data_IF_068795412908
#
_entry.id   IF_068795412908
#
_cell.length_a   1.000
_cell.length_b   1.000
_cell.length_c   1.000
_cell.angle_alpha   90.00
_cell.angle_beta   90.00
_cell.angle_gamma   90.00
#
_symmetry.space_group_name_H-M   'P 1'
#
loop_
_entity.id
_entity.type
_entity.pdbx_description
1 polymer ?
#
# COMPACT_ATOMS: atom_id res chain seq x y z
N UNK A 1 38.91 -14.64 17.56
CA UNK A 1 38.14 -13.54 17.64
C UNK A 1 37.56 -13.45 16.52
N UNK A 2 35.92 -13.78 17.02
CA UNK A 2 34.92 -13.83 16.05
C UNK A 2 34.80 -12.60 15.28
N UNK A 3 34.33 -12.56 14.18
CA UNK A 3 33.82 -11.00 13.17
C UNK A 3 32.56 -11.01 13.87
N UNK A 4 31.83 -10.09 14.37
CA UNK A 4 30.61 -9.29 14.43
C UNK A 4 30.01 -9.01 12.81
N UNK A 5 29.19 -9.65 12.07
CA UNK A 5 28.80 -8.95 11.38
C UNK A 5 27.44 -10.36 11.33
N UNK A 6 26.86 -10.16 12.40
CA UNK A 6 25.35 -11.18 12.50
C UNK A 6 24.49 -11.60 11.00
N UNK A 7 24.42 -12.54 10.47
CA UNK A 7 23.33 -12.97 9.42
C UNK A 7 23.45 -12.32 7.94
N UNK A 8 22.96 -13.29 7.35
CA UNK A 8 22.79 -13.80 6.63
C UNK A 8 20.77 -13.34 6.84
N UNK A 9 20.56 -12.17 6.61
CA UNK A 9 18.82 -12.27 6.27
C UNK A 9 18.95 -11.09 4.69
N UNK A 10 18.19 -11.95 4.21
CA UNK A 10 17.63 -11.74 2.81
C UNK A 10 16.60 -11.10 3.25
N UNK A 11 16.89 -9.57 4.47
CA UNK A 11 15.47 -9.16 5.26
C UNK A 11 14.76 -8.15 3.55
N UNK A 12 14.01 -8.30 3.25
CA UNK A 12 12.82 -7.80 2.54
C UNK A 12 13.29 -6.44 2.81
N UNK A 13 13.97 -5.56 1.77
CA UNK A 13 14.19 -3.56 1.99
C UNK A 13 12.42 -3.39 1.82
N UNK A 14 11.55 -4.00 2.76
CA UNK A 14 10.49 -3.56 2.58
C UNK A 14 10.35 -2.01 2.65
N UNK A 15 9.88 -1.63 1.10
CA UNK A 15 9.59 -0.23 1.07
C UNK A 15 8.73 0.18 2.44
N UNK A 16 9.06 1.45 2.79
CA UNK A 16 7.88 1.89 4.03
C UNK A 16 6.51 2.11 3.36
N UNK A 17 5.47 1.57 4.10
CA UNK A 17 4.36 2.02 3.86
C UNK A 17 4.08 0.88 2.79
N UNK A 18 4.48 -0.57 2.76
CA UNK A 18 4.40 -1.49 2.07
C UNK A 18 3.07 -2.26 2.63
N UNK A 19 3.12 -2.81 3.60
CA UNK A 19 1.98 -3.57 3.93
C UNK A 19 0.47 -2.42 3.69
N UNK A 20 0.95 -1.12 4.00
CA UNK A 20 -0.23 -0.33 3.22
C UNK A 20 -0.92 -0.57 2.12
N UNK A 21 0.31 -0.52 1.29
CA UNK A 21 -0.03 -0.58 -0.14
C UNK A 21 -0.70 -1.94 -0.23
N UNK A 22 -0.36 -3.00 0.25
CA UNK A 22 -0.74 -4.56 0.09
C UNK A 22 -2.18 -4.69 0.40
N UNK A 23 -2.90 -3.90 1.77
CA UNK A 23 -3.57 -4.10 1.85
C UNK A 23 -4.86 -3.15 1.00
N UNK A 24 -4.42 -1.77 0.73
CA UNK A 24 -5.51 -1.27 -0.19
C UNK A 24 -5.29 -1.80 -1.73
N UNK A 25 -4.33 -2.66 -2.32
CA UNK A 25 -4.13 -3.43 -3.54
C UNK A 25 -5.27 -4.68 -3.03
N UNK A 26 -5.62 -5.24 -2.23
CA UNK A 26 -6.41 -6.61 -1.64
C UNK A 26 -7.51 -6.19 -1.58
N UNK A 27 -8.01 -4.98 -0.89
CA UNK A 27 -9.53 -4.10 -0.64
C UNK A 27 -9.63 -3.95 -2.04
N UNK A 28 -9.25 -3.08 -2.93
CA UNK A 28 -9.77 -3.06 -4.42
C UNK A 28 -9.56 -4.19 -5.52
N UNK A 29 -8.84 -5.08 -5.37
CA UNK A 29 -9.01 -6.21 -6.10
C UNK A 29 -10.19 -7.30 -5.38
N UNK A 30 -10.76 -6.69 -4.12
CA UNK A 30 -11.69 -7.55 -3.81
C UNK A 30 -13.30 -6.95 -4.52
N UNK A 31 -13.36 -5.76 -4.71
CA UNK A 31 -14.43 -5.04 -5.08
C UNK A 31 -14.70 -5.29 -6.65
N UNK A 32 -16.15 -4.72 -6.52
CA UNK A 32 -16.52 -5.11 -8.37
C UNK A 32 -16.23 -4.58 -9.06
N UNK A 33 -15.42 -3.06 -8.59
CA UNK A 33 -15.21 -2.17 -9.84
C UNK A 33 -13.98 -3.27 -10.71
N UNK A 34 -12.97 -3.68 -10.00
CA UNK A 34 -11.93 -4.72 -10.65
C UNK A 34 -12.40 -6.08 -11.29
N UNK A 35 -13.32 -6.58 -10.55
CA UNK A 35 -13.81 -8.05 -10.40
C UNK A 35 -14.83 -7.93 -11.91
N UNK A 36 -15.82 -7.23 -12.15
CA UNK A 36 -16.76 -6.76 -12.88
C UNK A 36 -16.97 -5.84 -14.17
N UNK A 37 -16.37 -4.57 -13.67
CA UNK A 37 -15.77 -3.44 -14.53
C UNK A 37 -14.56 -3.92 -15.75
N UNK A 38 -13.62 -4.75 -14.39
CA UNK A 38 -12.10 -5.01 -15.05
C UNK A 38 -11.21 -3.28 -15.13
N UNK A 39 -11.52 -2.51 -14.03
CA UNK A 39 -10.84 -1.09 -14.45
C UNK A 39 -9.73 -1.55 -13.09
N UNK A 40 -8.37 -0.68 -13.64
CA UNK A 40 -7.41 -1.00 -12.53
C UNK A 40 -8.18 -0.22 -11.05
N UNK A 41 -7.23 -1.07 -10.01
CA UNK A 41 -7.14 -0.58 -8.96
C UNK A 41 -7.15 1.06 -8.92
N UNK A 42 -6.25 1.68 -9.31
CA UNK A 42 -6.23 2.78 -9.42
C UNK A 42 -6.75 3.67 -9.92
N UNK A 43 -7.36 3.40 -11.11
CA UNK A 43 -8.99 3.93 -11.88
C UNK A 43 -10.12 3.95 -10.88
N UNK A 44 -10.40 2.35 -9.80
CA UNK A 44 -11.22 2.61 -9.08
C UNK A 44 -11.44 3.56 -8.08
N UNK A 45 -10.44 3.56 -7.20
CA UNK A 45 -10.07 5.12 -6.24
C UNK A 45 -9.86 6.19 -6.43
N UNK A 46 -9.69 6.46 -7.68
CA UNK A 46 -9.65 7.67 -8.06
C UNK A 46 -11.08 8.09 -8.51
N UNK A 47 -11.86 7.65 -9.52
CA UNK A 47 -13.12 7.54 -9.68
C UNK A 47 -14.28 7.70 -9.23
N UNK A 48 -13.37 7.26 -7.37
CA UNK A 48 -14.61 6.77 -6.28
C UNK A 48 -15.78 6.15 -6.96
N UNK A 49 -15.70 4.78 -7.51
CA UNK A 49 -16.40 4.08 -8.13
C UNK A 49 -17.26 3.82 -6.70
N UNK A 50 -18.90 3.65 -6.99
CA UNK A 50 -19.89 3.25 -5.78
C UNK A 50 -19.15 1.73 -5.18
N UNK A 51 -18.93 0.95 -6.07
CA UNK A 51 -18.62 -0.42 -5.34
C UNK A 51 -17.12 -0.42 -4.64
N UNK A 52 -16.62 0.63 -4.68
CA UNK A 52 -15.39 0.78 -4.07
C UNK A 52 -15.70 1.24 -2.02
N UNK A 53 -15.93 0.41 -1.26
CA UNK A 53 -16.31 0.62 -0.07
C UNK A 53 -15.23 1.74 0.76
N UNK A 54 -15.71 2.19 2.02
CA UNK A 54 -15.40 3.83 2.15
C UNK A 54 -13.60 2.72 3.15
N UNK A 55 -13.77 1.90 3.41
CA UNK A 55 -12.34 1.00 3.69
C UNK A 55 -11.48 1.01 2.90
N UNK A 56 -11.60 1.18 1.70
CA UNK A 56 -10.20 1.12 0.48
C UNK A 56 -9.66 2.69 0.70
N UNK A 57 -10.53 3.69 0.93
CA UNK A 57 -10.56 4.82 1.12
C UNK A 57 -9.63 5.72 2.12
N UNK A 58 -10.24 4.92 3.49
CA UNK A 58 -9.42 4.91 4.32
C UNK A 58 -7.60 4.73 3.98
N UNK A 59 -7.92 3.34 3.81
CA UNK A 59 -6.57 2.76 3.49
C UNK A 59 -5.60 3.67 2.30
N UNK A 60 -6.57 4.39 1.33
CA UNK A 60 -5.78 5.49 0.23
C UNK A 60 -5.08 6.71 1.07
N UNK A 61 -5.98 6.94 2.15
CA UNK A 61 -5.21 8.00 2.91
C UNK A 61 -4.31 7.91 3.90
N UNK A 62 -4.64 6.57 4.82
CA UNK A 62 -3.27 5.84 5.55
C UNK A 62 -1.86 5.77 4.39
N UNK A 63 -1.76 5.33 3.49
CA UNK A 63 -0.90 5.41 2.37
C UNK A 63 -0.20 6.64 2.22
N UNK A 64 -1.05 7.27 2.11
CA UNK A 64 -0.58 9.11 1.72
C UNK A 64 -0.12 9.54 3.13
N UNK A 65 -0.69 9.50 4.20
CA UNK A 65 -0.14 9.90 5.26
C UNK A 65 1.22 8.68 5.72
N UNK A 66 1.45 7.89 5.22
CA UNK A 66 2.48 6.99 5.88
C UNK A 66 3.74 7.36 4.60
N UNK A 67 3.09 7.88 3.54
CA UNK A 67 4.08 8.54 2.66
C UNK A 67 4.52 9.82 2.87
N UNK A 68 3.95 10.37 3.03
CA UNK A 68 3.79 12.16 3.88
C UNK A 68 4.50 12.48 5.12
N UNK A 69 4.84 10.96 6.21
CA UNK A 69 5.82 10.88 7.16
C UNK A 69 7.12 10.45 7.24
N UNK A 70 7.33 10.24 5.73
CA UNK A 70 8.72 9.74 5.36
C UNK A 70 9.20 10.87 3.93
N UNK A 71 8.74 11.53 3.50
CA UNK A 71 8.72 13.02 2.72
C UNK A 71 9.47 14.12 3.53
N UNK A 72 8.87 13.93 5.16
CA UNK A 72 9.42 15.33 5.87
C UNK A 72 11.05 14.56 6.53
N UNK A 73 11.38 13.17 6.44
CA UNK A 73 12.88 12.98 6.71
C UNK A 73 14.23 13.13 5.89
N UNK A 74 13.76 14.45 5.22
CA UNK A 74 14.89 14.61 4.07
C UNK A 74 15.10 16.25 4.23
N UNK A 75 15.62 16.49 5.53
CA UNK A 75 16.43 18.38 5.77
C UNK A 75 17.75 18.36 5.31
#
# INVERSE_FOLDING_TARGET
>A
MPLYTEENSAFQVHSSCEGVRDDLKRCLLATDCVKLDGLSPKKCILTSHPSVPQECHNLKNLLFECKRSLVSSVA
#
